data_IF_401526046622
#
_entry.id   IF_401526046622
#
_cell.length_a   1.000
_cell.length_b   1.000
_cell.length_c   1.000
_cell.angle_alpha   90.00
_cell.angle_beta   90.00
_cell.angle_gamma   90.00
#
_symmetry.space_group_name_H-M   'P 1'
#
loop_
_entity.id
_entity.type
_entity.pdbx_description
1 polymer ?
#
# COMPACT_ATOMS: atom_id res chain seq x y z
N UNK A 1 -39.31 36.36 18.73
CA UNK A 1 -39.07 34.90 19.24
C UNK A 1 -38.77 34.01 18.25
N UNK A 2 -39.49 34.29 17.05
CA UNK A 2 -39.46 33.06 15.91
C UNK A 2 -37.77 33.17 15.07
N UNK A 3 -37.18 34.22 15.10
CA UNK A 3 -36.35 34.20 14.37
C UNK A 3 -35.31 33.72 14.93
N UNK A 4 -34.96 33.90 16.26
CA UNK A 4 -34.51 32.75 17.28
C UNK A 4 -34.46 31.14 17.38
N UNK A 5 -35.30 31.16 16.92
CA UNK A 5 -35.98 29.29 16.73
C UNK A 5 -35.32 28.92 15.28
N UNK A 6 -35.36 30.18 14.57
CA UNK A 6 -35.10 29.34 13.14
C UNK A 6 -33.54 29.31 12.69
N UNK A 7 -32.88 30.12 13.46
CA UNK A 7 -31.31 30.32 13.57
C UNK A 7 -31.01 28.87 14.50
N UNK A 8 -31.95 28.69 15.68
CA UNK A 8 -31.29 27.03 16.36
C UNK A 8 -31.56 26.01 15.62
N UNK A 9 -32.68 25.80 14.69
CA UNK A 9 -32.70 24.72 14.29
C UNK A 9 -32.11 24.38 12.72
N UNK A 10 -31.78 25.68 12.31
CA UNK A 10 -31.02 26.14 11.42
C UNK A 10 -29.16 25.04 11.46
N UNK A 11 -29.27 25.55 12.99
CA UNK A 11 -27.92 25.76 13.22
C UNK A 11 -27.94 23.49 13.87
N UNK A 12 -28.95 23.41 14.13
CA UNK A 12 -29.35 21.82 14.90
C UNK A 12 -28.99 20.95 13.56
N UNK A 13 -29.73 21.48 12.41
CA UNK A 13 -29.60 20.55 11.01
C UNK A 13 -27.78 20.52 10.43
N UNK A 14 -27.43 21.62 10.71
CA UNK A 14 -26.24 21.93 9.76
C UNK A 14 -25.01 20.35 11.51
N UNK A 15 -25.52 20.53 12.08
CA UNK A 15 -24.67 20.27 13.05
C UNK A 15 -24.99 18.15 12.47
N UNK A 16 -26.58 18.25 12.74
CA UNK A 16 -26.69 16.98 12.29
C UNK A 16 -26.39 16.22 11.32
N UNK A 17 -26.04 17.28 10.43
CA UNK A 17 -25.98 16.60 8.51
C UNK A 17 -23.98 16.54 8.95
N UNK A 18 -23.39 17.57 9.68
CA UNK A 18 -21.94 17.14 9.71
C UNK A 18 -21.65 15.56 10.28
N UNK A 19 -22.52 15.55 11.65
CA UNK A 19 -22.53 14.39 12.34
C UNK A 19 -22.63 12.79 11.18
N UNK A 20 -23.56 13.38 10.38
CA UNK A 20 -23.86 12.04 9.84
C UNK A 20 -22.87 12.04 8.00
N UNK A 21 -22.54 13.28 8.19
CA UNK A 21 -21.32 13.14 6.89
C UNK A 21 -20.25 12.26 7.50
N UNK A 22 -19.66 12.58 9.23
CA UNK A 22 -18.73 12.30 9.36
C UNK A 22 -19.24 11.02 9.64
N UNK A 23 -20.19 10.51 9.72
CA UNK A 23 -20.31 9.19 9.94
C UNK A 23 -19.94 8.05 8.87
N UNK A 24 -20.79 8.96 7.66
CA UNK A 24 -20.66 8.25 6.52
C UNK A 24 -19.51 8.04 6.26
N UNK A 25 -18.20 9.21 5.78
CA UNK A 25 -17.27 9.01 5.16
C UNK A 25 -16.10 8.13 5.84
N UNK A 26 -16.47 7.88 6.78
CA UNK A 26 -15.43 7.31 7.84
C UNK A 26 -15.89 5.76 8.12
N UNK A 27 -16.88 5.06 6.85
CA UNK A 27 -17.96 4.01 7.34
C UNK A 27 -17.31 3.01 5.80
N UNK A 28 -16.55 1.89 6.48
CA UNK A 28 -15.85 1.59 5.12
C UNK A 28 -17.17 0.69 4.56
N UNK A 29 -17.12 0.86 3.01
CA UNK A 29 -17.86 0.05 2.33
C UNK A 29 -16.96 -1.14 1.76
N UNK A 30 -17.85 -2.17 2.21
CA UNK A 30 -18.02 -3.72 1.79
C UNK A 30 -18.99 -4.07 0.89
N UNK A 31 -18.58 -5.21 -0.09
CA UNK A 31 -19.72 -5.90 -0.99
C UNK A 31 -19.38 -7.38 -0.26
N UNK A 32 -20.10 -7.95 0.45
CA UNK A 32 -19.77 -9.27 0.66
C UNK A 32 -19.94 -10.11 -0.24
N UNK A 33 -18.52 -10.78 -1.28
CA UNK A 33 -18.45 -12.16 -1.69
C UNK A 33 -20.01 -13.06 -1.33
N UNK A 34 -20.68 -13.56 -1.45
CA UNK A 34 -22.16 -14.49 -1.28
C UNK A 34 -21.83 -15.30 -0.30
N UNK A 35 -22.36 -15.62 0.74
CA UNK A 35 -21.90 -16.63 1.64
C UNK A 35 -22.70 -18.05 1.54
N UNK A 36 -23.32 -18.41 0.28
CA UNK A 36 -23.38 -19.38 -0.41
C UNK A 36 -22.81 -20.46 -0.60
N UNK A 37 -21.28 -20.25 -0.78
CA UNK A 37 -20.46 -20.95 -1.02
C UNK A 37 -19.47 -21.70 0.28
N UNK A 38 -19.61 -20.78 1.56
CA UNK A 38 -19.31 -21.56 3.08
C UNK A 38 -20.00 -22.67 3.41
N UNK A 39 -19.40 -24.04 2.71
CA UNK A 39 -19.54 -25.35 2.86
C UNK A 39 -19.50 -25.23 4.96
N UNK A 40 -20.63 -26.07 5.59
CA UNK A 40 -20.67 -26.11 6.40
C UNK A 40 -19.83 -26.38 7.72
N UNK A 41 -18.38 -27.22 7.38
CA UNK A 41 -17.51 -27.79 8.32
C UNK A 41 -15.58 -27.63 7.81
N UNK A 42 -15.45 -26.45 7.53
CA UNK A 42 -14.20 -26.34 7.97
C UNK A 42 -14.18 -25.05 8.77
N UNK A 43 -13.82 -25.74 10.00
CA UNK A 43 -12.96 -24.68 10.73
C UNK A 43 -11.30 -24.64 10.28
N UNK A 44 -11.03 -24.32 9.19
CA UNK A 44 -10.04 -24.12 8.89
C UNK A 44 -9.46 -22.15 9.23
N UNK A 45 -8.29 -22.98 9.83
CA UNK A 45 -7.72 -21.11 10.26
C UNK A 45 -7.29 -20.35 9.09
N UNK A 46 -8.53 -19.58 8.67
CA UNK A 46 -8.06 -18.52 7.00
C UNK A 46 -7.35 -17.56 7.94
N UNK A 47 -6.17 -17.08 7.33
CA UNK A 47 -5.72 -15.72 7.74
C UNK A 47 -6.62 -14.75 6.90
N UNK A 48 -7.52 -13.68 8.45
CA UNK A 48 -7.39 -12.49 7.79
C UNK A 48 -7.05 -11.27 7.31
N UNK A 49 -6.44 -10.89 5.63
CA UNK A 49 -5.56 -10.20 5.87
C UNK A 49 -6.41 -8.61 5.62
N UNK A 50 -5.99 -7.23 6.00
CA UNK A 50 -6.31 -6.17 5.74
C UNK A 50 -5.12 -5.79 4.94
N UNK A 51 -5.77 -4.78 3.43
CA UNK A 51 -4.35 -4.23 2.79
C UNK A 51 -4.85 -3.06 2.73
N UNK A 52 -3.93 -2.28 2.59
CA UNK A 52 -4.06 -0.66 2.36
C UNK A 52 -2.88 -0.24 1.47
N UNK A 53 -3.05 0.90 0.86
CA UNK A 53 -1.79 1.39 0.19
C UNK A 53 -1.91 2.86 -0.03
N UNK A 54 -0.66 3.51 -0.43
CA UNK A 54 -0.85 4.94 -0.65
C UNK A 54 -1.33 5.67 0.83
N UNK A 55 -0.93 5.62 1.98
CA UNK A 55 -1.67 6.44 2.50
C UNK A 55 -1.13 7.84 2.59
N UNK A 56 -0.05 8.21 2.27
CA UNK A 56 0.44 9.63 1.76
C UNK A 56 0.32 10.67 3.25
N UNK A 57 0.82 10.26 4.21
CA UNK A 57 0.81 10.61 5.18
C UNK A 57 1.25 12.03 5.33
N UNK A 58 0.93 13.80 5.71
CA UNK A 58 2.12 15.09 5.47
C UNK A 58 2.82 14.91 6.12
N UNK A 59 4.08 15.45 6.03
CA UNK A 59 4.94 15.97 6.99
C UNK A 59 4.23 16.97 7.74
N UNK A 60 5.18 17.37 9.40
CA UNK A 60 4.64 18.29 10.27
C UNK A 60 4.06 19.41 9.69
N UNK A 61 4.82 20.24 8.64
CA UNK A 61 4.72 21.69 8.02
C UNK A 61 3.28 21.40 7.25
N UNK A 62 2.62 20.97 7.14
CA UNK A 62 1.06 20.73 6.04
C UNK A 62 0.07 21.75 7.11
N UNK A 63 -0.91 22.24 6.15
CA UNK A 63 -2.00 23.14 7.05
C UNK A 63 -2.54 22.35 8.31
N UNK A 64 -2.47 22.94 9.01
CA UNK A 64 -3.66 22.71 10.45
C UNK A 64 -4.81 21.57 9.80
N UNK A 65 -5.57 21.94 8.95
CA UNK A 65 -7.02 21.36 8.68
C UNK A 65 -6.50 20.36 7.62
N UNK A 66 -5.78 19.77 6.91
CA UNK A 66 -5.52 19.09 6.13
C UNK A 66 -4.99 17.66 7.62
N UNK A 67 -4.11 17.80 8.74
CA UNK A 67 -3.60 17.34 9.25
C UNK A 67 -4.53 16.88 10.13
N UNK A 68 -5.76 17.37 10.89
CA UNK A 68 -6.67 17.49 11.81
C UNK A 68 -7.60 16.33 10.71
N UNK A 69 -8.23 16.79 9.35
CA UNK A 69 -9.04 16.05 8.65
C UNK A 69 -8.58 14.83 8.38
N UNK A 70 -7.30 14.52 7.61
CA UNK A 70 -6.49 13.56 7.45
C UNK A 70 -6.96 12.10 8.86
N UNK A 71 -6.00 12.66 9.73
CA UNK A 71 -5.95 11.94 10.90
C UNK A 71 -7.01 11.35 11.39
N UNK A 72 -8.02 12.37 11.44
CA UNK A 72 -9.45 12.44 12.64
C UNK A 72 -10.66 10.94 10.88
N UNK A 73 -10.51 11.18 10.12
CA UNK A 73 -11.25 10.22 9.34
C UNK A 73 -10.37 9.21 8.92
N UNK A 74 -9.19 8.78 8.82
CA UNK A 74 -8.06 8.18 8.89
C UNK A 74 -8.33 7.26 9.73
N UNK A 75 -7.70 7.60 10.95
CA UNK A 75 -8.06 7.13 12.14
C UNK A 75 -9.54 6.30 12.69
N UNK A 76 -10.81 6.98 12.43
CA UNK A 76 -11.99 6.56 12.49
C UNK A 76 -12.36 5.47 11.79
N UNK A 77 -12.12 5.67 9.99
CA UNK A 77 -11.98 4.65 9.49
C UNK A 77 -11.32 3.14 9.51
N UNK A 78 -10.52 3.52 9.79
CA UNK A 78 -9.02 2.27 10.39
C UNK A 78 -9.87 1.71 11.63
N UNK A 79 -10.22 2.29 12.54
CA UNK A 79 -11.20 1.73 13.69
C UNK A 79 -12.61 0.91 13.41
N UNK A 80 -12.95 1.40 12.55
CA UNK A 80 -14.34 0.80 12.54
C UNK A 80 -14.32 -0.70 11.33
N UNK A 81 -12.89 -0.24 10.19
CA UNK A 81 -12.56 -1.49 9.61
C UNK A 81 -11.69 -2.60 10.70
N UNK A 82 -11.36 -2.26 10.96
CA UNK A 82 -10.83 -3.21 12.10
C UNK A 82 -11.88 -4.23 12.98
N UNK A 83 -12.77 -3.51 13.75
CA UNK A 83 -14.46 -3.42 14.20
C UNK A 83 -15.03 -5.00 13.79
N UNK A 84 -15.08 -4.33 12.31
CA UNK A 84 -15.55 -4.69 11.11
C UNK A 84 -15.00 -6.03 10.75
N UNK A 85 -14.09 -6.00 10.08
CA UNK A 85 -13.39 -7.09 9.25
C UNK A 85 -12.44 -8.46 10.38
N UNK A 86 -12.13 -7.58 11.90
CA UNK A 86 -11.09 -8.31 12.82
C UNK A 86 -10.46 -9.06 11.77
N UNK A 87 -9.12 -8.09 10.95
CA UNK A 87 -8.16 -9.30 10.37
C UNK A 87 -7.06 -9.79 11.35
N UNK A 88 -6.37 -10.78 10.66
CA UNK A 88 -5.23 -11.39 11.34
C UNK A 88 -3.70 -10.55 11.80
N UNK A 89 -3.73 -9.68 10.05
CA UNK A 89 -2.51 -9.31 9.59
C UNK A 89 -2.92 -7.86 8.80
N UNK A 90 -2.14 -6.96 9.23
CA UNK A 90 -2.35 -5.64 8.41
C UNK A 90 -0.87 -5.22 7.40
N UNK A 91 -1.72 -5.08 6.22
CA UNK A 91 -0.18 -5.32 5.13
C UNK A 91 -0.34 -3.59 4.88
N UNK A 92 0.64 -2.78 4.17
CA UNK A 92 0.30 -1.30 3.99
C UNK A 92 1.64 -1.46 2.51
N UNK A 93 1.07 -1.39 1.46
CA UNK A 93 1.51 -1.47 0.64
C UNK A 93 2.40 -0.33 -0.19
N UNK A 94 3.89 0.48 1.03
CA UNK A 94 4.67 1.78 0.74
C UNK A 94 3.66 2.56 0.94
N UNK A 95 4.04 4.14 0.46
CA UNK A 95 3.75 5.61 0.07
C UNK A 95 2.96 5.56 1.52
N UNK A 96 4.08 5.43 2.80
CA UNK A 96 3.50 5.89 4.10
C UNK A 96 3.40 7.50 3.92
N UNK A 97 4.30 7.73 3.14
CA UNK A 97 4.32 9.47 3.52
C UNK A 97 4.46 10.33 2.10
N UNK A 98 4.00 11.27 2.34
CA UNK A 98 3.46 11.93 1.01
C UNK A 98 4.48 12.14 -0.06
N UNK A 99 5.87 12.71 1.03
CA UNK A 99 7.07 13.15 0.79
C UNK A 99 8.27 12.55 1.43
N UNK A 100 7.95 11.69 1.82
CA UNK A 100 9.22 10.94 2.69
C UNK A 100 10.69 10.94 2.47
N UNK A 101 10.94 10.62 1.33
CA UNK A 101 12.02 11.26 0.17
C UNK A 101 12.91 12.57 0.38
N UNK A 102 12.27 13.43 0.49
CA UNK A 102 12.79 15.28 1.29
C UNK A 102 12.39 15.02 2.56
N UNK A 103 12.56 14.33 3.43
CA UNK A 103 12.51 14.68 4.74
C UNK A 103 13.44 14.50 5.44
N UNK A 104 13.87 14.97 6.41
CA UNK A 104 15.13 14.43 7.69
C UNK A 104 14.36 13.38 8.20
N UNK A 105 15.65 12.53 9.05
CA UNK A 105 14.80 11.57 9.69
C UNK A 105 14.03 12.67 11.15
N UNK A 106 14.52 13.35 11.39
CA UNK A 106 13.20 13.84 12.86
C UNK A 106 12.13 14.20 12.20
N UNK A 107 11.69 14.65 10.71
CA UNK A 107 10.62 15.23 10.34
C UNK A 107 9.79 13.36 9.86
N UNK A 108 10.64 12.45 9.52
CA UNK A 108 10.02 10.76 8.69
C UNK A 108 9.40 10.63 10.06
N UNK A 109 10.34 10.94 10.98
CA UNK A 109 9.96 10.13 12.89
C UNK A 109 8.37 10.91 13.35
N UNK A 110 8.54 11.78 13.06
CA UNK A 110 7.25 12.65 12.99
C UNK A 110 6.16 12.02 11.58
N UNK A 111 5.85 11.44 10.71
CA UNK A 111 5.45 10.47 10.13
C UNK A 111 4.67 9.24 10.37
N UNK A 112 5.87 8.90 11.08
CA UNK A 112 5.80 7.54 11.87
C UNK A 112 4.69 7.51 13.10
N UNK A 113 5.56 8.99 13.76
CA UNK A 113 4.11 8.28 14.82
C UNK A 113 2.96 8.92 14.57
N UNK A 114 2.15 9.56 13.47
CA UNK A 114 1.25 9.88 12.87
C UNK A 114 0.78 8.80 12.50
N UNK A 115 1.77 8.19 11.82
CA UNK A 115 1.15 6.47 11.10
C UNK A 115 0.79 5.81 12.42
N UNK A 116 1.02 4.99 12.88
CA UNK A 116 1.00 4.97 14.47
C UNK A 116 -0.52 5.33 15.48
N UNK A 117 -0.38 6.89 15.79
CA UNK A 117 -2.13 7.23 15.62
C UNK A 117 -2.89 7.29 14.74
N UNK A 118 -3.10 6.45 13.37
CA UNK A 118 -3.70 6.67 12.52
C UNK A 118 -4.43 4.79 12.86
N UNK A 119 -3.39 4.14 13.06
CA UNK A 119 -3.41 2.54 13.27
C UNK A 119 -3.95 2.79 14.57
N UNK A 120 -4.04 3.97 15.37
CA UNK A 120 -5.14 3.44 16.69
C UNK A 120 -4.79 2.59 17.67
N UNK A 121 -6.21 2.29 18.69
CA UNK A 121 -5.94 1.22 20.00
C UNK A 121 -5.28 -0.16 19.63
N UNK A 122 -5.12 -0.43 17.72
CA UNK A 122 -4.96 -1.84 17.26
C UNK A 122 -3.74 -2.35 17.32
N UNK A 123 -2.13 -1.04 17.98
CA UNK A 123 -1.36 -1.79 17.83
C UNK A 123 -0.58 -2.70 18.41
N UNK A 124 -1.55 -3.58 19.06
CA UNK A 124 -1.89 -5.55 19.30
C UNK A 124 -1.95 -6.06 18.19
N UNK A 125 -2.31 -5.45 16.82
CA UNK A 125 -2.55 -6.06 15.33
C UNK A 125 -1.35 -6.23 14.53
N UNK A 126 -0.63 -7.33 14.47
CA UNK A 126 0.87 -7.22 13.35
C UNK A 126 0.67 -6.57 12.53
N UNK A 127 1.72 -5.86 12.04
CA UNK A 127 1.40 -5.09 10.58
C UNK A 127 2.46 -5.50 9.69
N UNK A 128 2.53 -4.91 8.30
CA UNK A 128 4.47 -5.15 7.77
C UNK A 128 3.94 -4.22 6.59
N UNK A 129 4.96 -3.28 6.70
CA UNK A 129 5.00 -2.39 5.71
C UNK A 129 5.69 -2.40 4.53
N UNK A 130 6.01 -2.06 3.24
CA UNK A 130 6.61 -2.12 2.03
C UNK A 130 7.03 -0.51 1.87
N UNK A 131 8.05 -0.58 1.52
CA UNK A 131 8.48 1.00 0.66
C UNK A 131 7.51 1.26 -0.20
N UNK A 132 7.67 2.69 -0.70
CA UNK A 132 7.32 3.77 -1.74
C UNK A 132 8.45 4.36 -1.98
N UNK A 133 7.84 4.73 -3.54
CA UNK A 133 8.79 5.81 -4.03
C UNK A 133 8.72 7.19 -3.65
N UNK A 134 7.67 7.24 -2.79
CA UNK A 134 7.63 8.39 -1.86
C UNK A 134 8.28 8.05 -0.80
N UNK A 135 8.02 7.20 -0.27
CA UNK A 135 9.07 6.91 1.37
C UNK A 135 10.33 7.33 1.24
N UNK A 136 11.14 6.39 -0.08
CA UNK A 136 12.36 6.43 -0.33
C UNK A 136 13.28 7.26 -1.17
N UNK A 137 12.34 7.52 -2.13
CA UNK A 137 12.85 8.19 -3.17
C UNK A 137 13.34 7.86 -4.54
N UNK A 138 12.87 8.60 -5.81
CA UNK A 138 13.33 8.19 -7.16
C UNK A 138 14.75 7.66 -7.65
N UNK A 139 14.77 6.80 -8.78
CA UNK A 139 16.10 6.68 -8.80
C UNK A 139 17.47 7.73 -8.27
N UNK A 140 16.98 9.54 -8.91
CA UNK A 140 17.99 10.29 -8.62
C UNK A 140 18.34 10.09 -7.35
N UNK A 141 17.52 9.95 -6.37
CA UNK A 141 17.34 10.21 -4.72
C UNK A 141 17.80 9.07 -3.69
N UNK A 142 17.38 7.26 -4.86
CA UNK A 142 17.51 6.39 -3.88
C UNK A 142 18.98 6.14 -3.00
N UNK A 143 18.90 6.66 -2.09
CA UNK A 143 20.39 6.11 -0.99
C UNK A 143 19.91 5.28 -0.18
N UNK A 144 21.40 4.15 -0.20
CA UNK A 144 21.35 3.14 0.44
C UNK A 144 21.14 3.08 2.17
N UNK A 145 22.10 4.02 2.62
CA UNK A 145 21.92 4.78 4.06
C UNK A 145 20.15 5.29 4.21
N UNK A 146 20.06 5.91 3.69
CA UNK A 146 18.44 6.21 4.01
C UNK A 146 17.14 5.53 3.55
N UNK A 147 17.09 4.19 2.57
CA UNK A 147 16.60 3.08 2.89
C UNK A 147 16.52 2.04 4.17
N UNK A 148 18.24 1.94 4.19
CA UNK A 148 18.68 1.05 5.50
C UNK A 148 17.66 1.83 6.73
N UNK A 149 18.11 3.41 7.03
CA UNK A 149 17.78 3.90 8.19
C UNK A 149 15.98 3.59 8.28
N UNK A 150 15.52 3.73 7.33
CA UNK A 150 13.97 3.91 7.22
C UNK A 150 13.42 2.25 7.40
N UNK A 151 13.71 1.32 7.19
CA UNK A 151 13.48 -0.04 6.77
C UNK A 151 13.64 -0.34 8.55
N UNK A 152 15.07 -0.33 9.04
CA UNK A 152 15.37 -0.10 10.53
C UNK A 152 14.15 0.00 11.35
N UNK A 153 12.89 0.78 11.17
CA UNK A 153 11.57 1.62 11.65
C UNK A 153 10.60 0.79 11.45
N UNK A 154 10.66 -0.09 10.18
CA UNK A 154 9.44 -0.81 9.83
C UNK A 154 9.64 -2.25 10.13
N UNK A 155 8.69 -2.97 10.72
CA UNK A 155 8.74 -4.28 11.62
C UNK A 155 9.17 -5.04 10.08
N UNK A 156 10.49 -6.15 10.83
CA UNK A 156 10.99 -7.29 9.45
C UNK A 156 11.74 -6.73 8.59
N UNK A 157 12.39 -5.29 7.90
CA UNK A 157 12.90 -4.73 7.18
C UNK A 157 13.78 -5.47 6.82
N UNK A 158 15.39 -5.62 5.99
CA UNK A 158 16.08 -5.71 6.13
C UNK A 158 16.74 -3.89 5.60
N UNK A 159 18.14 -3.76 5.03
CA UNK A 159 18.95 -2.79 4.73
C UNK A 159 18.53 -2.51 3.84
N UNK A 160 18.19 -3.75 2.97
CA UNK A 160 17.78 -3.35 1.47
C UNK A 160 16.10 -3.37 1.43
N UNK A 161 15.19 -3.30 2.37
CA UNK A 161 14.24 -2.89 2.29
C UNK A 161 12.61 -3.68 1.77
N UNK A 162 13.57 -4.94 1.82
CA UNK A 162 13.44 -6.28 1.76
C UNK A 162 12.51 -7.01 2.96
N UNK A 163 11.89 -8.13 2.87
CA UNK A 163 11.37 -8.70 3.87
C UNK A 163 11.23 -10.43 3.44
N UNK A 164 11.73 -11.56 4.33
CA UNK A 164 10.96 -12.90 4.25
C UNK A 164 10.28 -12.89 5.84
N UNK A 165 8.72 -13.44 6.09
CA UNK A 165 8.31 -13.97 7.15
C UNK A 165 6.81 -14.76 6.89
N UNK A 166 6.77 -15.47 7.76
CA UNK A 166 5.47 -16.62 7.38
C UNK A 166 4.38 -15.60 8.84
N UNK A 167 3.18 -15.82 8.30
CA UNK A 167 1.99 -15.49 9.29
C UNK A 167 1.21 -16.87 9.13
N UNK A 168 1.05 -17.72 10.15
CA UNK A 168 -0.11 -19.04 9.85
C UNK A 168 0.46 -20.11 9.21
N UNK A 169 -0.07 -20.36 7.72
CA UNK A 169 0.59 -21.62 7.03
C UNK A 169 0.94 -20.20 5.85
N UNK A 170 1.18 -19.43 5.50
CA UNK A 170 1.51 -18.46 4.21
C UNK A 170 2.67 -17.98 4.70
N UNK A 171 3.66 -17.83 3.50
CA UNK A 171 4.81 -17.47 3.63
C UNK A 171 4.40 -16.15 2.54
N UNK A 172 5.69 -15.00 3.33
CA UNK A 172 5.26 -13.49 2.45
C UNK A 172 6.85 -13.19 2.29
N UNK A 173 6.92 -12.78 1.22
CA UNK A 173 8.36 -12.24 0.80
C UNK A 173 8.23 -10.58 0.61
N UNK A 174 8.53 -8.99 1.12
CA UNK A 174 8.50 -7.83 0.14
C UNK A 174 9.90 -8.21 -0.67
N UNK A 175 9.39 -7.12 -1.41
CA UNK A 175 10.92 -6.61 -2.11
C UNK A 175 10.58 -5.09 -2.57
N UNK A 176 11.57 -4.65 -2.34
CA UNK A 176 11.84 -3.26 -2.71
C UNK A 176 11.62 -2.70 -4.28
N UNK A 177 10.46 -2.80 -4.49
CA UNK A 177 10.00 -2.38 -5.93
C UNK A 177 11.29 -0.93 -6.82
N UNK A 178 11.00 0.05 -5.55
CA UNK A 178 12.01 1.48 -6.34
C UNK A 178 13.37 0.90 -6.60
N UNK A 179 14.25 -0.20 -5.75
CA UNK A 179 15.60 -0.51 -6.09
C UNK A 179 15.72 -1.30 -7.68
N UNK A 180 14.77 -2.47 -7.61
CA UNK A 180 14.29 -3.17 -8.40
C UNK A 180 14.05 -2.08 -10.22
N UNK A 181 13.44 -1.33 -9.64
CA UNK A 181 12.59 -0.03 -11.38
C UNK A 181 14.42 0.68 -11.23
N UNK A 182 15.49 1.03 -10.74
CA UNK A 182 16.11 1.70 -10.92
C UNK A 182 17.60 1.08 -11.09
N UNK A 183 17.64 0.16 -11.91
CA UNK A 183 18.50 -0.52 -12.58
C UNK A 183 19.70 -0.74 -11.94
N UNK A 184 21.06 -0.51 -12.67
CA UNK A 184 22.18 -0.89 -11.82
C UNK A 184 22.71 0.06 -10.43
N UNK A 185 21.54 0.01 -9.54
CA UNK A 185 22.02 0.82 -8.24
C UNK A 185 22.83 -1.20 -7.05
N UNK A 186 23.41 -0.45 -6.40
CA UNK A 186 23.67 -1.89 -5.17
C UNK A 186 22.68 -2.24 -4.65
N UNK A 187 21.64 -1.22 -3.96
CA UNK A 187 20.37 -1.79 -3.73
C UNK A 187 19.85 -2.91 -4.58
N UNK A 188 19.59 -2.58 -5.69
CA UNK A 188 19.27 -3.68 -6.78
C UNK A 188 19.86 -5.27 -6.84
N UNK A 189 21.34 -5.24 -6.31
CA UNK A 189 21.42 -6.69 -5.98
C UNK A 189 21.28 -6.97 -4.57
N UNK A 190 20.87 -6.10 -3.97
CA UNK A 190 20.71 -6.85 -2.36
C UNK A 190 19.20 -7.54 -2.38
N UNK A 191 18.95 -6.68 -3.56
CA UNK A 191 16.88 -7.53 -3.45
C UNK A 191 16.66 -8.81 -4.80
N UNK A 192 18.14 -8.67 -5.58
CA UNK A 192 18.30 -9.80 -6.29
C UNK A 192 18.54 -11.28 -5.49
N UNK A 193 19.67 -10.88 -4.26
CA UNK A 193 19.95 -11.83 -3.20
C UNK A 193 18.63 -12.48 -2.55
N UNK A 194 17.90 -11.37 -2.47
CA UNK A 194 16.68 -11.72 -1.56
C UNK A 194 15.60 -12.71 -2.01
N UNK A 195 15.82 -12.51 -3.68
CA UNK A 195 14.71 -13.44 -4.44
C UNK A 195 15.53 -14.49 -4.61
N UNK A 196 16.92 -14.76 -4.61
CA UNK A 196 17.63 -16.02 -4.92
C UNK A 196 17.20 -16.95 -3.81
N UNK A 197 17.56 -15.95 -2.37
CA UNK A 197 17.43 -16.94 -1.53
C UNK A 197 16.50 -17.49 -1.01
N UNK A 198 15.38 -16.64 -0.88
CA UNK A 198 14.17 -17.77 -0.81
C UNK A 198 13.36 -18.58 -1.69
N UNK A 199 13.96 -18.37 -3.21
CA UNK A 199 13.59 -19.20 -4.10
C UNK A 199 14.50 -20.74 -3.98
N UNK A 200 15.54 -20.47 -3.28
CA UNK A 200 16.32 -21.73 -2.93
C UNK A 200 15.42 -22.18 -1.76
N UNK A 201 15.02 -21.58 -0.52
CA UNK A 201 14.62 -22.09 0.61
C UNK A 201 12.95 -22.53 0.06
N UNK A 202 12.42 -22.34 -0.92
CA UNK A 202 11.21 -22.48 -1.79
C UNK A 202 11.12 -24.25 -1.86
N UNK A 203 12.50 -24.29 -3.06
CA UNK A 203 12.38 -25.31 -3.76
C UNK A 203 12.88 -26.52 -2.92
N UNK A 204 13.36 -26.15 -1.58
CA UNK A 204 13.98 -27.36 -0.44
C UNK A 204 12.99 -27.68 0.77
N UNK A 205 12.07 -26.51 1.00
CA UNK A 205 10.51 -27.33 1.95
C UNK A 205 9.48 -27.79 0.95
N UNK A 206 9.83 -28.22 -0.67
CA UNK A 206 8.77 -29.36 -1.12
C UNK A 206 7.69 -28.13 -1.24
N UNK A 207 7.90 -26.91 -1.21
CA UNK A 207 6.61 -25.83 -1.78
C UNK A 207 6.48 -26.34 -3.34
N UNK A 208 7.16 -27.12 -4.33
CA UNK A 208 7.00 -26.97 -5.85
C UNK A 208 5.84 -27.40 -6.20
N UNK A 209 4.42 -27.47 -5.14
CA UNK A 209 3.20 -27.84 -5.95
C UNK A 209 2.65 -26.28 -5.95
N UNK A 210 1.67 -26.54 -7.75
CA UNK A 210 1.40 -25.56 -7.96
C UNK A 210 0.46 -24.42 -7.43
N UNK A 211 0.85 -23.33 -7.07
CA UNK A 211 -0.25 -22.80 -5.65
C UNK A 211 0.56 -22.62 -4.34
N UNK A 212 1.31 -22.93 -4.12
CA UNK A 212 2.27 -23.31 -3.01
C UNK A 212 2.91 -22.13 -2.64
N UNK A 213 3.50 -21.49 -3.46
CA UNK A 213 4.26 -20.01 -3.74
C UNK A 213 3.97 -18.95 -2.45
N UNK A 214 4.88 -18.24 -2.45
CA UNK A 214 4.95 -16.88 -1.27
C UNK A 214 3.65 -16.20 -1.92
N UNK A 215 3.16 -15.38 -0.60
CA UNK A 215 2.64 -14.32 -1.06
C UNK A 215 3.61 -12.91 -1.67
N UNK A 216 3.50 -12.29 -2.59
CA UNK A 216 4.88 -11.23 -2.79
C UNK A 216 3.85 -9.89 -2.78
N UNK A 217 4.91 -8.93 -2.27
CA UNK A 217 4.26 -7.52 -1.52
C UNK A 217 5.55 -6.76 -2.48
N UNK A 218 4.74 -5.70 -3.22
CA UNK A 218 5.70 -4.84 -3.67
C UNK A 218 4.76 -3.71 -3.84
N UNK A 219 6.12 -2.06 -3.99
CA UNK A 219 5.06 -0.91 -4.53
C UNK A 219 4.22 -1.08 -5.67
N UNK A 220 5.13 -1.02 -6.56
CA UNK A 220 5.24 -0.91 -7.72
C UNK A 220 4.31 -2.12 -8.29
N UNK A 221 3.56 -2.08 -9.60
CA UNK A 221 2.67 -3.00 -10.02
C UNK A 221 3.81 -3.64 -11.14
N UNK A 222 3.64 -5.15 -11.47
CA UNK A 222 4.57 -5.59 -12.62
C UNK A 222 3.91 -5.16 -14.03
N UNK A 223 5.08 -5.42 -14.87
CA UNK A 223 4.76 -5.20 -16.09
C UNK A 223 3.78 -6.20 -16.63
N UNK A 224 2.80 -5.57 -17.88
CA UNK A 224 1.61 -6.35 -18.11
C UNK A 224 1.84 -6.61 -19.81
N UNK A 225 2.66 -5.96 -20.31
CA UNK A 225 2.71 -6.21 -22.05
C UNK A 225 2.73 -7.18 -22.32
N UNK A 226 3.23 -8.36 -21.59
CA UNK A 226 3.40 -9.68 -21.81
C UNK A 226 1.74 -10.51 -22.27
N UNK A 227 0.91 -10.11 -21.99
CA UNK A 227 -0.80 -10.01 -22.46
C UNK A 227 -1.67 -9.82 -23.63
N UNK A 228 -0.58 -8.55 -23.65
CA UNK A 228 -1.12 -7.92 -25.27
C UNK A 228 -1.34 -7.87 -26.12
N UNK A 229 -2.22 -8.75 -26.61
CA UNK A 229 -3.14 -9.37 -27.48
C UNK A 229 -4.28 -7.99 -27.43
N UNK A 230 -3.82 -6.43 -28.12
CA UNK A 230 -4.45 -5.70 -28.20
C UNK A 230 -6.08 -5.67 -27.55
N UNK A 231 -6.05 -5.48 -26.82
CA UNK A 231 -7.48 -5.47 -26.67
C UNK A 231 -7.58 -4.16 -25.59
N UNK A 232 -8.12 -3.41 -26.18
CA UNK A 232 -8.68 -1.78 -25.64
C UNK A 232 -9.48 -1.97 -24.76
N UNK A 233 -9.51 -2.07 -23.62
CA UNK A 233 -9.77 -1.97 -21.93
C UNK A 233 -10.09 -0.34 -22.06
N UNK A 234 -11.20 0.42 -22.53
CA UNK A 234 -11.92 1.49 -22.77
C UNK A 234 -12.55 1.49 -21.15
N UNK A 235 -11.66 1.57 -19.92
CA UNK A 235 -12.03 1.36 -18.54
C UNK A 235 -12.24 2.49 -18.12
N UNK A 236 -13.57 3.51 -17.99
CA UNK A 236 -13.96 4.61 -17.42
C UNK A 236 -13.23 5.24 -15.81
N UNK A 237 -11.99 5.51 -16.16
CA UNK A 237 -11.42 5.81 -14.80
C UNK A 237 -11.82 7.20 -14.93
N UNK A 238 -13.35 7.05 -14.04
CA UNK A 238 -13.23 8.61 -13.48
C UNK A 238 -12.37 8.97 -12.12
N UNK A 239 -10.68 9.25 -12.88
CA UNK A 239 -9.98 10.16 -11.67
C UNK A 239 -10.61 11.04 -10.55
N UNK A 240 -10.91 10.59 -9.01
CA UNK A 240 -10.64 11.55 -8.02
C UNK A 240 -10.13 12.60 -7.62
N UNK A 241 -8.47 12.43 -8.60
CA UNK A 241 -7.32 12.87 -8.15
C UNK A 241 -7.05 14.19 -8.93
N UNK A 242 -8.44 14.80 -9.66
CA UNK A 242 -8.01 15.77 -11.02
C UNK A 242 -8.78 16.67 -9.94
N UNK A 243 -9.49 16.82 -8.74
CA UNK A 243 -10.48 17.83 -7.78
C UNK A 243 -9.59 18.45 -6.99
N UNK A 244 -8.48 18.15 -6.44
CA UNK A 244 -7.42 18.19 -4.94
C UNK A 244 -6.33 19.03 -5.23
N UNK A 245 -5.80 18.98 -6.07
CA UNK A 245 -4.42 19.48 -6.67
C UNK A 245 -4.23 20.66 -7.46
N UNK A 246 -4.86 22.16 -6.27
CA UNK A 246 -4.31 23.18 -6.53
C UNK A 246 -2.62 23.48 -6.34
N UNK A 247 -2.11 23.28 -6.50
CA UNK A 247 -0.64 23.50 -6.69
C UNK A 247 -0.47 24.76 -7.76
N UNK A 248 0.18 25.64 -7.53
CA UNK A 248 0.64 26.52 -8.83
C UNK A 248 1.89 26.03 -9.64
N UNK A 249 1.21 25.56 -10.92
CA UNK A 249 2.38 25.40 -11.82
C UNK A 249 2.88 26.51 -12.32
N UNK A 250 4.46 26.57 -12.15
CA UNK A 250 5.31 27.29 -12.52
C UNK A 250 6.81 26.75 -12.59
N UNK A 251 7.27 25.64 -12.86
CA UNK A 251 9.19 26.01 -13.43
C UNK A 251 9.07 24.18 -14.14
N UNK A 252 8.66 24.63 -15.63
CA UNK A 252 9.45 23.22 -16.58
C UNK A 252 11.09 23.98 -16.36
N UNK A 253 11.86 23.09 -16.34
CA UNK A 253 13.24 22.86 -16.97
C UNK A 253 13.94 22.32 -16.24
N UNK A 254 14.16 21.07 -16.19
CA UNK A 254 15.09 19.82 -16.52
C UNK A 254 15.30 18.80 -16.12
N UNK A 255 15.40 17.93 -16.95
CA UNK A 255 14.82 16.23 -17.18
C UNK A 255 15.25 15.45 -15.84
N UNK A 256 13.54 14.71 -15.53
CA UNK A 256 13.79 14.00 -14.63
C UNK A 256 12.12 13.91 -14.23
N UNK A 257 11.46 13.73 -14.28
CA UNK A 257 9.94 14.12 -14.10
C UNK A 257 9.47 13.17 -13.46
N UNK A 258 8.45 13.23 -12.31
CA UNK A 258 8.04 12.52 -11.70
C UNK A 258 7.27 10.96 -11.78
N UNK A 259 7.47 10.09 -11.62
CA UNK A 259 7.00 8.65 -11.75
C UNK A 259 5.62 8.72 -11.97
N UNK A 260 5.10 8.36 -13.16
CA UNK A 260 4.12 8.57 -13.75
C UNK A 260 3.36 7.58 -12.64
N UNK A 261 2.11 7.73 -12.63
CA UNK A 261 0.89 7.20 -11.65
C UNK A 261 0.43 5.81 -12.45
N UNK A 262 0.93 5.58 -13.50
CA UNK A 262 0.87 4.12 -14.44
C UNK A 262 2.15 3.29 -14.49
N UNK A 263 3.23 3.97 -13.65
CA UNK A 263 4.29 3.21 -13.56
C UNK A 263 4.48 1.36 -13.40
N UNK A 264 5.09 1.13 -14.00
CA UNK A 264 5.20 -0.58 -13.91
C UNK A 264 6.51 -0.74 -13.33
N UNK A 265 7.06 -1.82 -12.86
CA UNK A 265 8.38 -2.84 -12.91
C UNK A 265 8.85 -2.89 -14.21
N UNK A 266 9.78 -3.05 -14.83
CA UNK A 266 10.49 -3.76 -16.22
C UNK A 266 10.14 -4.43 -16.04
N UNK A 267 9.89 -5.06 -17.47
CA UNK A 267 9.75 -6.74 -17.57
C UNK A 267 10.61 -7.73 -17.60
N UNK A 268 11.87 -7.79 -17.54
CA UNK A 268 12.98 -8.63 -17.28
C UNK A 268 12.93 -8.62 -15.35
N UNK A 269 12.71 -7.24 -14.94
CA UNK A 269 12.19 -7.51 -13.23
C UNK A 269 10.94 -8.61 -12.90
N UNK A 270 10.35 -8.46 -13.85
CA UNK A 270 8.59 -8.59 -13.08
C UNK A 270 8.63 -10.19 -13.45
N UNK A 271 9.38 -10.77 -14.55
CA UNK A 271 9.62 -11.96 -15.28
C UNK A 271 10.90 -13.01 -13.89
N UNK A 272 11.53 -11.73 -14.06
CA UNK A 272 12.56 -12.68 -12.93
C UNK A 272 11.84 -12.81 -11.37
N UNK A 273 11.15 -12.00 -10.74
CA UNK A 273 10.10 -12.18 -9.98
C UNK A 273 9.52 -13.19 -10.17
N UNK A 274 8.43 -13.56 -11.01
CA UNK A 274 7.63 -14.56 -11.44
C UNK A 274 8.78 -16.08 -11.10
N UNK A 275 9.37 -15.90 -12.39
CA UNK A 275 10.38 -17.40 -12.23
C UNK A 275 10.96 -18.00 -11.34
N UNK A 276 11.42 -16.74 -10.49
CA UNK A 276 12.61 -17.22 -9.29
C UNK A 276 11.47 -17.45 -8.10
N UNK A 277 10.06 -17.02 -7.65
CA UNK A 277 9.74 -17.03 -6.39
C UNK A 277 8.65 -17.71 -6.65
N UNK A 278 7.87 -18.03 -8.44
CA UNK A 278 6.37 -18.58 -8.31
C UNK A 278 5.56 -17.98 -7.53
N UNK A 279 4.85 -16.60 -7.20
CA UNK A 279 4.34 -16.26 -6.35
C UNK A 279 2.80 -16.92 -6.23
N UNK A 280 2.23 -17.41 -5.76
CA UNK A 280 0.97 -18.01 -5.35
C UNK A 280 0.10 -16.62 -6.10
N UNK A 281 -0.06 -15.35 -5.46
CA UNK A 281 -0.50 -14.13 -5.72
C UNK A 281 0.58 -12.93 -5.23
N UNK A 282 0.17 -11.86 -5.68
CA UNK A 282 1.57 -10.50 -5.68
C UNK A 282 -0.27 -9.37 -5.38
N UNK A 283 0.49 -8.69 -4.43
CA UNK A 283 -0.63 -7.51 -4.21
C UNK A 283 0.63 -6.15 -4.30
N UNK A 284 0.20 -5.06 -5.00
CA UNK A 284 0.85 -3.68 -5.48
C UNK A 284 0.11 -2.48 -5.22
N UNK A 285 0.74 -0.96 -5.53
CA UNK A 285 -0.16 0.03 -4.90
C UNK A 285 0.36 0.64 -6.11
N UNK A 286 0.54 1.93 -5.87
CA UNK A 286 1.02 3.16 -6.92
C UNK A 286 0.29 3.76 -8.01
N UNK A 287 -0.92 2.79 -8.23
CA UNK A 287 -2.01 3.39 -9.67
C UNK A 287 -3.07 3.87 -9.23
N UNK A 288 -3.22 3.98 -7.27
CA UNK A 288 -3.84 4.93 -6.32
C UNK A 288 -5.53 4.55 -7.00
N UNK A 289 -5.40 3.34 -7.82
CA UNK A 289 -6.77 2.19 -8.15
C UNK A 289 -6.70 1.10 -8.01
N UNK A 290 -7.89 0.44 -7.33
CA UNK A 290 -7.94 -1.37 -7.34
C UNK A 290 -8.03 -1.65 -9.02
N UNK A 291 -7.31 -2.51 -8.86
CA UNK A 291 -7.03 -3.29 -10.46
C UNK A 291 -6.35 -5.34 -10.28
N UNK A 292 -6.87 -5.52 -10.39
CA UNK A 292 -6.99 -7.35 -10.50
C UNK A 292 -6.20 -7.42 -11.68
N UNK A 293 -5.31 -8.38 -11.50
CA UNK A 293 -4.69 -8.70 -13.20
C UNK A 293 -3.86 -10.07 -12.73
N UNK A 294 -4.79 -11.10 -14.05
CA UNK A 294 -3.85 -12.44 -13.50
C UNK A 294 -2.80 -12.82 -14.90
N UNK A 295 -1.67 -12.99 -14.01
CA UNK A 295 -0.44 -13.49 -14.61
C UNK A 295 -0.88 -14.55 -15.47
N UNK A 296 0.08 -15.40 -16.52
CA UNK A 296 -0.49 -16.62 -17.05
C UNK A 296 0.36 -17.49 -15.86
N UNK A 297 1.63 -17.25 -15.37
CA UNK A 297 2.25 -17.55 -14.30
C UNK A 297 2.00 -18.00 -13.11
N UNK A 298 1.04 -17.04 -12.67
CA UNK A 298 0.04 -17.12 -11.34
C UNK A 298 -0.95 -17.52 -11.44
N UNK A 299 -0.96 -18.86 -10.76
CA UNK A 299 -2.78 -19.40 -10.59
C UNK A 299 -4.03 -18.76 -10.44
N UNK A 300 -4.88 -18.99 -10.83
CA UNK A 300 -6.32 -18.05 -10.47
C UNK A 300 -6.32 -19.00 -9.13
N UNK A 301 -6.85 -17.92 -8.12
CA UNK A 301 -7.58 -17.96 -6.85
C UNK A 301 -8.76 -17.94 -6.97
#
# INVERSE_FOLDING_TARGET
MAFGFRVFSASLLAIAFLLLFEEWASTPSCTTANPLHRHPHQHTNNLNVMIVADLLLPASDSSLLNHLFRHYYMSKFFRKSFETLRPDLLLVLGDVSARGSGLTRPKWVSVLRQFYRVLGPFVGLPFHAVLGDRDVGECRDLDAERVSWLASKLPGLDSAGCAAFEMGNVSFVTLNAVALLCGNCGLRFEVERVVERESVELRVNGSNEFGSGPVVLLHFPLDRTRNDDYADFQRSSKSLTQGLNVLPQNREVDGGGPYDVLHTLPLNASEYILQALKPRIIFSAHSCEFSDYVHRDVPKI
#
